data_IF_040749869588
#
_entry.id   IF_040749869588
#
_cell.length_a   1.000
_cell.length_b   1.000
_cell.length_c   1.000
_cell.angle_alpha   90.00
_cell.angle_beta   90.00
_cell.angle_gamma   90.00
#
_symmetry.space_group_name_H-M   'P 1'
#
loop_
_entity.id
_entity.type
_entity.pdbx_description
1 polymer ?
#
# COMPACT_ATOMS: atom_id res chain seq x y z
N UNK A 1 57.09 123.61 25.86
CA UNK A 1 57.44 122.56 24.66
C UNK A 1 56.43 121.24 24.34
N UNK A 2 56.09 121.65 23.35
CA UNK A 2 54.45 120.40 23.82
C UNK A 2 54.43 119.82 22.55
N UNK A 3 54.78 118.94 22.13
CA UNK A 3 54.52 118.05 20.67
C UNK A 3 53.52 116.83 20.88
N UNK A 4 52.52 117.06 20.08
CA UNK A 4 51.29 116.38 20.20
C UNK A 4 51.51 115.29 19.03
N UNK A 5 51.31 114.00 19.19
CA UNK A 5 51.72 112.93 18.36
C UNK A 5 50.02 112.95 17.60
N UNK A 6 49.50 113.02 16.37
CA UNK A 6 48.55 112.46 16.47
C UNK A 6 48.39 111.19 15.79
N UNK A 7 47.12 111.20 16.35
CA UNK A 7 46.52 109.25 16.52
C UNK A 7 46.00 109.02 15.03
N UNK A 8 46.73 108.43 14.56
CA UNK A 8 46.50 107.52 13.02
C UNK A 8 45.52 106.95 13.47
N UNK A 9 44.24 106.92 12.64
CA UNK A 9 43.26 105.87 12.77
C UNK A 9 43.55 104.81 11.39
N UNK A 10 44.96 104.38 11.51
CA UNK A 10 44.69 103.08 10.79
C UNK A 10 44.16 101.91 11.20
N UNK A 11 43.23 102.27 10.18
CA UNK A 11 42.14 100.75 10.46
C UNK A 11 42.88 99.47 10.10
N UNK A 12 43.42 99.07 11.06
CA UNK A 12 44.13 97.45 10.98
C UNK A 12 43.60 96.58 9.74
N UNK A 13 43.71 96.73 8.66
CA UNK A 13 43.28 95.71 7.47
C UNK A 13 42.74 94.76 7.33
N UNK A 14 41.90 94.85 6.58
CA UNK A 14 40.78 94.00 5.54
C UNK A 14 42.20 92.06 5.33
N UNK A 15 42.08 92.02 6.80
CA UNK A 15 43.19 90.92 6.80
C UNK A 15 42.91 89.83 7.51
N UNK A 16 42.40 90.36 8.91
CA UNK A 16 41.68 89.13 9.99
C UNK A 16 40.31 88.63 9.96
N UNK A 17 40.04 88.08 8.48
CA UNK A 17 39.07 87.11 8.28
C UNK A 17 39.47 85.92 7.31
N UNK A 18 40.61 85.98 7.37
CA UNK A 18 41.01 84.76 6.27
C UNK A 18 41.37 83.33 7.37
N UNK A 19 42.13 83.69 8.74
CA UNK A 19 42.37 82.61 9.55
C UNK A 19 40.74 82.04 10.08
N UNK A 20 39.93 82.02 10.04
CA UNK A 20 38.32 81.64 10.62
C UNK A 20 37.94 80.65 9.29
N UNK A 21 38.42 81.31 8.47
CA UNK A 21 37.83 80.80 6.80
C UNK A 21 38.91 79.48 6.11
N UNK A 22 39.66 79.27 6.90
CA UNK A 22 40.78 78.40 6.70
C UNK A 22 39.92 76.96 6.62
N UNK A 23 39.43 76.45 5.46
CA UNK A 23 38.38 75.44 4.94
C UNK A 23 39.67 74.18 6.20
N UNK A 24 39.23 73.65 7.34
CA UNK A 24 39.04 72.68 7.53
C UNK A 24 39.44 71.64 6.12
N UNK A 25 40.30 70.78 5.79
CA UNK A 25 40.44 69.94 5.02
C UNK A 25 39.24 68.96 4.86
N UNK A 26 38.46 69.33 4.22
CA UNK A 26 36.93 68.51 3.80
C UNK A 26 37.57 67.26 2.87
N UNK A 27 38.80 67.21 2.09
CA UNK A 27 39.54 66.18 1.44
C UNK A 27 39.51 65.23 2.19
N UNK A 28 39.21 65.36 3.56
CA UNK A 28 39.88 63.83 4.63
C UNK A 28 38.48 63.48 4.70
N UNK A 29 37.59 64.16 5.11
CA UNK A 29 36.15 63.64 4.64
C UNK A 29 35.42 63.22 3.52
N UNK A 30 35.90 63.68 2.72
CA UNK A 30 35.40 62.73 1.15
C UNK A 30 36.06 61.84 0.75
N UNK A 31 37.46 61.25 1.55
CA UNK A 31 38.19 60.22 1.19
C UNK A 31 37.43 59.48 2.20
N UNK A 32 36.80 59.55 3.58
CA UNK A 32 36.50 58.66 4.29
C UNK A 32 35.22 58.26 4.06
N UNK A 33 34.45 59.17 3.62
CA UNK A 33 33.04 58.92 2.90
C UNK A 33 32.82 57.71 1.37
N UNK A 34 34.25 58.51 0.67
CA UNK A 34 34.19 57.52 -0.57
C UNK A 34 34.83 55.74 -0.09
N UNK A 35 35.90 55.59 1.06
CA UNK A 35 35.98 54.52 1.58
C UNK A 35 35.04 53.81 2.16
N UNK A 36 34.21 54.29 3.02
CA UNK A 36 32.60 53.64 3.39
C UNK A 36 31.91 53.63 2.58
N UNK A 37 31.69 54.17 1.23
CA UNK A 37 30.49 54.05 0.19
C UNK A 37 31.35 52.75 -0.51
N UNK A 38 32.34 53.17 -0.83
CA UNK A 38 33.51 51.44 -1.57
C UNK A 38 33.10 50.34 -0.53
N UNK A 39 33.05 50.34 0.54
CA UNK A 39 33.51 49.23 1.30
C UNK A 39 31.49 48.60 1.80
N UNK A 40 31.17 49.64 1.21
CA UNK A 40 29.61 49.21 1.71
C UNK A 40 29.14 48.82 0.28
N UNK A 41 29.25 49.38 -0.64
CA UNK A 41 29.30 48.95 -1.70
C UNK A 41 29.76 47.51 -2.53
N UNK A 42 30.57 47.28 -1.79
CA UNK A 42 31.45 45.68 -1.60
C UNK A 42 31.12 44.72 -0.96
N UNK A 43 30.43 44.66 0.45
CA UNK A 43 30.00 43.96 1.12
C UNK A 43 28.44 44.20 0.39
N UNK A 44 27.43 44.87 -0.47
CA UNK A 44 26.32 44.86 -0.99
C UNK A 44 26.39 43.65 -1.88
N UNK A 45 27.63 43.96 -3.11
CA UNK A 45 27.98 43.04 -3.88
C UNK A 45 28.12 41.02 -3.84
N UNK A 46 29.11 41.53 -2.29
CA UNK A 46 29.20 39.57 -1.91
C UNK A 46 28.03 39.23 -1.17
N UNK A 47 27.04 40.29 -0.85
CA UNK A 47 25.85 39.24 0.10
C UNK A 47 24.90 39.06 -1.48
N UNK A 48 24.77 39.79 -2.40
CA UNK A 48 24.46 39.85 -3.89
C UNK A 48 24.77 38.05 -4.44
N UNK A 49 26.00 37.73 -4.71
CA UNK A 49 26.60 37.33 -4.86
C UNK A 49 26.67 35.51 -4.14
N UNK A 50 26.89 36.11 -2.77
CA UNK A 50 26.29 34.55 -1.54
C UNK A 50 24.82 33.98 -2.26
N UNK A 51 23.58 35.61 -2.22
CA UNK A 51 22.04 34.81 -2.53
C UNK A 51 22.03 34.53 -3.54
N UNK A 52 22.87 34.77 -5.16
CA UNK A 52 22.75 34.28 -6.26
C UNK A 52 23.61 32.78 -6.40
N UNK A 53 24.29 32.55 -5.29
CA UNK A 53 25.17 30.99 -5.15
C UNK A 53 24.45 30.44 -4.73
N UNK A 54 23.70 30.72 -3.57
CA UNK A 54 22.82 30.05 -2.79
C UNK A 54 21.48 29.77 -3.94
N UNK A 55 20.58 30.66 -4.57
CA UNK A 55 19.38 30.48 -5.27
C UNK A 55 19.92 29.27 -6.55
N UNK A 56 20.92 29.17 -6.44
CA UNK A 56 21.52 28.28 -8.18
C UNK A 56 21.35 26.90 -7.33
N UNK A 57 22.22 26.85 -6.30
CA UNK A 57 22.35 25.43 -5.38
C UNK A 57 20.69 25.28 -4.92
N UNK A 58 20.17 26.01 -4.87
CA UNK A 58 18.85 25.38 -4.31
C UNK A 58 17.62 25.09 -5.41
N UNK A 59 18.11 25.61 -6.60
CA UNK A 59 17.41 25.75 -8.38
C UNK A 59 18.12 24.15 -8.45
N UNK A 60 19.14 23.47 -8.77
CA UNK A 60 19.91 22.60 -8.57
C UNK A 60 19.10 21.12 -8.08
N UNK A 61 19.67 21.33 -6.71
CA UNK A 61 18.72 20.14 -5.89
C UNK A 61 17.27 20.64 -6.12
N UNK A 62 16.13 21.55 -5.72
CA UNK A 62 14.59 20.99 -6.29
C UNK A 62 15.03 20.57 -7.79
N UNK A 63 15.82 20.37 -8.84
CA UNK A 63 15.89 19.73 -9.94
C UNK A 63 16.00 18.23 -10.07
N UNK A 64 17.19 17.68 -8.79
CA UNK A 64 17.50 16.60 -8.69
C UNK A 64 16.51 16.11 -7.83
N UNK A 65 15.85 16.83 -6.68
CA UNK A 65 14.57 16.05 -6.05
C UNK A 65 13.76 15.54 -7.09
N UNK A 66 13.45 16.43 -7.78
CA UNK A 66 11.88 16.13 -8.78
C UNK A 66 12.47 14.91 -9.80
N UNK A 67 13.77 14.70 -10.09
CA UNK A 67 14.32 13.64 -11.18
C UNK A 67 14.23 12.56 -10.32
N UNK A 68 14.73 12.66 -9.51
CA UNK A 68 14.84 11.63 -8.18
C UNK A 68 13.33 10.94 -7.78
N UNK A 69 12.57 11.52 -7.53
CA UNK A 69 11.03 11.28 -6.89
C UNK A 69 10.38 10.89 -8.28
N UNK A 70 10.51 11.25 -9.74
CA UNK A 70 9.59 11.22 -11.01
C UNK A 70 10.43 9.56 -11.27
N UNK A 71 11.84 9.11 -11.47
CA UNK A 71 12.43 8.21 -11.46
C UNK A 71 12.01 6.96 -10.64
N UNK A 72 11.74 7.44 -9.12
CA UNK A 72 11.14 6.46 -8.42
C UNK A 72 9.81 6.03 -8.76
N UNK A 73 8.86 7.06 -8.77
CA UNK A 73 7.50 6.60 -9.76
C UNK A 73 7.30 6.09 -10.74
N UNK A 74 8.22 6.48 -11.65
CA UNK A 74 8.07 5.80 -13.01
C UNK A 74 8.97 4.18 -12.71
N UNK A 75 9.14 3.32 -12.05
CA UNK A 75 9.79 2.31 -11.08
C UNK A 75 8.77 1.72 -10.81
N UNK A 76 8.19 2.57 -9.56
CA UNK A 76 7.11 1.81 -8.75
C UNK A 76 5.99 1.84 -9.51
N UNK A 77 5.82 2.55 -10.62
CA UNK A 77 4.35 2.30 -11.49
C UNK A 77 4.56 1.39 -13.25
N UNK A 78 5.75 0.83 -12.39
CA UNK A 78 5.63 -0.87 -13.13
C UNK A 78 5.04 -1.66 -12.89
N UNK A 79 5.09 -1.93 -10.98
CA UNK A 79 4.59 -2.73 -10.59
C UNK A 79 2.81 -3.05 -11.04
N UNK A 80 2.79 -4.16 -11.24
CA UNK A 80 1.17 -4.57 -11.23
C UNK A 80 0.59 -5.25 -10.09
N UNK A 81 1.38 -5.54 -8.53
CA UNK A 81 1.45 -5.67 -7.58
C UNK A 81 0.75 -4.84 -6.49
N UNK A 82 -0.32 -4.26 -6.16
CA UNK A 82 -0.95 -2.67 -5.53
C UNK A 82 -0.16 -3.24 -4.15
N UNK A 83 0.24 -4.02 -2.98
CA UNK A 83 1.19 -3.98 -2.14
C UNK A 83 2.17 -3.66 -2.60
N UNK A 84 3.16 -4.42 -3.04
CA UNK A 84 4.37 -4.15 -3.65
C UNK A 84 4.42 -2.41 -3.92
N UNK A 85 3.61 -2.46 -4.78
CA UNK A 85 3.60 -0.64 -5.23
C UNK A 85 3.71 0.42 -3.69
N UNK A 86 2.48 0.15 -2.99
CA UNK A 86 2.83 0.87 -1.61
C UNK A 86 3.88 0.72 -0.84
N UNK A 87 4.38 -0.57 -0.54
CA UNK A 87 5.66 -0.31 -0.06
C UNK A 87 6.97 -0.23 -0.71
N UNK A 88 7.30 -0.55 -2.15
CA UNK A 88 8.48 0.09 -2.65
C UNK A 88 8.13 1.40 -2.60
N UNK A 89 6.78 2.72 -2.63
CA UNK A 89 6.79 3.83 -2.87
C UNK A 89 7.60 4.23 -1.12
N UNK A 90 7.32 4.08 -0.39
CA UNK A 90 7.05 4.03 0.81
C UNK A 90 8.65 3.92 1.48
N UNK A 91 9.49 3.18 0.62
CA UNK A 91 10.70 2.75 1.26
C UNK A 91 11.51 3.57 0.34
N UNK A 92 11.70 4.14 -1.03
CA UNK A 92 12.01 4.79 -2.39
C UNK A 92 11.75 6.19 -1.49
N UNK A 93 10.57 6.50 -0.78
CA UNK A 93 10.93 8.14 -0.27
C UNK A 93 11.58 8.06 0.58
N UNK A 94 11.49 7.23 1.70
CA UNK A 94 12.00 7.43 2.93
C UNK A 94 13.62 7.49 2.67
N UNK A 95 14.28 6.71 1.35
CA UNK A 95 15.72 6.76 0.88
C UNK A 95 15.90 7.63 0.54
N UNK A 96 15.21 8.08 -0.74
CA UNK A 96 15.27 9.69 -1.14
C UNK A 96 15.18 11.04 -0.03
N UNK A 97 14.39 10.75 0.74
CA UNK A 97 14.59 12.07 1.87
C UNK A 97 15.80 11.83 2.78
N UNK A 98 16.39 10.67 2.83
CA UNK A 98 17.54 10.62 3.32
C UNK A 98 18.85 10.42 3.01
N UNK A 99 18.72 10.34 1.51
CA UNK A 99 19.58 11.20 0.65
C UNK A 99 20.11 12.68 0.73
N UNK A 100 18.93 13.37 0.48
CA UNK A 100 18.86 15.33 0.67
C UNK A 100 19.37 15.53 2.31
N UNK A 101 18.23 14.72 3.50
CA UNK A 101 18.32 15.63 4.53
C UNK A 101 19.15 14.57 5.74
N UNK A 102 19.31 13.74 5.05
CA UNK A 102 20.29 12.50 6.76
C UNK A 102 18.92 11.31 7.05
N UNK A 103 19.77 10.43 6.97
CA UNK A 103 18.99 9.52 7.89
C UNK A 103 18.60 10.30 9.73
N UNK A 104 17.50 10.23 10.12
CA UNK A 104 16.72 10.42 11.32
C UNK A 104 18.05 9.52 12.62
N UNK A 105 18.61 10.24 13.05
CA UNK A 105 20.15 9.87 13.72
C UNK A 105 21.19 9.20 13.13
N UNK A 106 21.08 9.54 11.90
CA UNK A 106 22.92 9.19 11.82
C UNK A 106 23.26 10.63 11.29
N UNK A 107 24.70 10.03 11.44
CA UNK A 107 26.34 10.88 11.22
C UNK A 107 26.21 11.47 9.64
N UNK A 108 25.72 11.07 8.85
CA UNK A 108 25.83 11.51 7.42
C UNK A 108 24.87 12.52 7.11
N UNK A 109 25.85 13.76 7.06
CA UNK A 109 25.11 15.02 6.76
C UNK A 109 24.53 14.40 5.44
N UNK A 110 23.00 15.18 5.17
CA UNK A 110 22.50 15.26 3.69
C UNK A 110 22.93 16.17 2.56
N UNK A 111 22.92 16.21 1.75
CA UNK A 111 23.07 17.22 0.39
C UNK A 111 22.55 18.31 0.67
N UNK A 112 21.48 18.49 1.00
CA UNK A 112 21.17 19.62 1.62
C UNK A 112 21.29 21.04 2.68
N UNK A 113 22.03 21.94 2.50
CA UNK A 113 22.48 23.16 3.45
C UNK A 113 21.52 22.97 4.57
N UNK A 114 21.69 22.87 5.62
CA UNK A 114 20.74 23.41 7.07
C UNK A 114 20.15 24.88 6.49
N UNK A 115 20.62 25.86 6.39
CA UNK A 115 19.91 26.95 5.92
C UNK A 115 18.73 27.06 5.39
N UNK A 116 18.58 25.47 4.32
CA UNK A 116 17.57 25.20 3.03
C UNK A 116 16.50 24.65 3.40
N UNK A 117 17.34 23.37 4.74
CA UNK A 117 16.57 22.12 5.09
C UNK A 117 15.06 22.25 5.00
N UNK A 118 14.32 23.53 5.80
CA UNK A 118 12.63 23.92 5.94
C UNK A 118 12.19 23.93 4.35
N UNK A 119 12.58 24.87 3.72
CA UNK A 119 12.26 24.96 2.52
C UNK A 119 11.92 24.09 1.65
N UNK A 120 13.20 23.53 1.38
CA UNK A 120 13.27 22.24 0.59
C UNK A 120 12.63 21.19 1.17
N UNK A 121 12.65 20.91 2.44
CA UNK A 121 11.57 19.95 2.76
C UNK A 121 10.44 19.97 2.88
N UNK A 122 9.82 21.21 2.75
CA UNK A 122 8.38 21.38 2.20
C UNK A 122 7.97 21.30 0.80
N UNK A 123 8.75 21.68 -0.24
CA UNK A 123 9.08 21.20 -1.45
C UNK A 123 9.40 20.18 -1.69
N UNK A 124 10.00 18.90 -1.37
CA UNK A 124 10.04 17.76 -1.35
C UNK A 124 8.58 16.67 -0.60
N UNK A 125 8.05 17.02 0.54
CA UNK A 125 6.76 17.09 0.60
C UNK A 125 6.07 17.15 -0.58
N UNK A 126 5.74 18.20 -0.41
CA UNK A 126 4.41 18.54 -1.63
C UNK A 126 4.67 17.85 -2.66
N UNK A 127 6.23 17.32 -3.42
CA UNK A 127 6.20 16.71 -4.61
C UNK A 127 5.83 15.03 -4.26
N UNK A 128 6.20 14.20 -3.11
CA UNK A 128 6.13 13.13 -3.01
C UNK A 128 5.01 13.13 -2.42
N UNK A 129 3.72 13.74 -1.81
CA UNK A 129 2.23 13.63 -1.56
C UNK A 129 1.53 13.47 -2.71
N UNK A 130 2.40 14.60 -4.08
CA UNK A 130 1.35 14.75 -5.23
C UNK A 130 1.73 13.04 -6.20
N UNK A 131 2.67 13.10 -6.19
CA UNK A 131 3.69 11.56 -6.90
C UNK A 131 2.41 10.53 -5.75
N UNK A 132 2.67 10.26 -4.98
CA UNK A 132 1.86 9.41 -3.90
C UNK A 132 0.28 9.01 -4.18
N UNK A 133 -0.62 10.63 -4.45
CA UNK A 133 -1.44 10.15 -4.85
C UNK A 133 -1.95 9.58 -6.14
N UNK A 134 -1.46 10.10 -6.95
CA UNK A 134 -1.42 9.15 -8.49
C UNK A 134 -1.16 7.75 -8.18
N UNK A 135 -0.21 7.17 -7.20
CA UNK A 135 -0.21 6.08 -7.47
C UNK A 135 -0.79 5.54 -6.83
N UNK A 136 -1.49 5.87 -5.38
CA UNK A 136 -2.16 5.47 -4.34
C UNK A 136 -3.75 5.17 -5.41
N UNK A 137 -4.19 5.91 -6.66
CA UNK A 137 -5.41 5.82 -7.15
C UNK A 137 -5.02 4.60 -8.16
N UNK A 138 -3.92 4.07 -9.05
CA UNK A 138 -3.71 3.10 -9.70
C UNK A 138 -3.62 1.93 -8.72
N UNK A 139 -3.10 1.97 -7.13
CA UNK A 139 -3.14 0.82 -6.32
C UNK A 139 -4.75 0.53 -6.12
N UNK A 140 -5.67 1.58 -6.15
CA UNK A 140 -7.04 1.33 -5.74
C UNK A 140 -7.49 0.71 -7.13
N UNK A 141 -7.12 0.93 -8.36
CA UNK A 141 -7.31 0.52 -9.54
C UNK A 141 -7.23 -0.66 -9.70
N UNK A 142 -6.00 -1.09 -9.55
CA UNK A 142 -5.37 -2.35 -9.60
C UNK A 142 -6.01 -3.25 -8.77
N UNK A 143 -6.19 -2.72 -7.42
CA UNK A 143 -7.27 -3.91 -6.67
C UNK A 143 -8.60 -4.01 -6.67
N UNK A 144 -9.11 -2.99 -7.20
CA UNK A 144 -10.51 -3.62 -8.19
C UNK A 144 -10.46 -4.15 -8.89
N UNK A 145 -9.42 -4.14 -9.75
CA UNK A 145 -9.35 -5.35 -11.45
C UNK A 145 -9.20 -6.79 -10.94
N UNK A 146 -8.31 -6.75 -9.60
CA UNK A 146 -7.92 -8.17 -8.93
C UNK A 146 -9.10 -8.67 -8.27
N UNK A 147 -10.32 -7.44 -7.85
CA UNK A 147 -11.72 -8.27 -7.00
C UNK A 147 -12.00 -8.75 -8.73
N UNK A 148 -12.03 -8.11 -9.48
CA UNK A 148 -13.20 -8.58 -10.85
C UNK A 148 -12.78 -9.85 -11.00
N UNK A 149 -11.30 -9.99 -11.46
CA UNK A 149 -10.65 -10.68 -11.95
C UNK A 149 -10.75 -12.15 -11.36
N UNK A 150 -10.95 -12.04 -9.81
CA UNK A 150 -10.93 -12.91 -8.63
C UNK A 150 -12.50 -13.63 -8.95
N UNK A 151 -13.47 -12.69 -9.15
CA UNK A 151 -15.22 -13.17 -9.52
C UNK A 151 -15.11 -13.94 -10.64
N UNK A 152 -14.68 -13.23 -11.27
CA UNK A 152 -14.29 -14.42 -13.11
C UNK A 152 -14.32 -15.76 -12.81
N UNK A 153 -12.52 -15.81 -12.31
CA UNK A 153 -12.32 -17.14 -12.29
C UNK A 153 -12.92 -17.91 -11.20
N UNK A 154 -13.38 -17.70 -10.30
CA UNK A 154 -14.46 -18.16 -9.58
C UNK A 154 -15.76 -18.49 -10.04
N UNK A 155 -16.16 -17.52 -10.81
CA UNK A 155 -17.75 -18.11 -11.94
C UNK A 155 -17.15 -19.10 -12.76
N UNK A 156 -16.10 -19.16 -13.03
CA UNK A 156 -15.74 -19.94 -14.03
C UNK A 156 -15.46 -21.64 -13.41
N UNK A 157 -14.83 -21.62 -12.10
CA UNK A 157 -15.04 -22.95 -11.44
C UNK A 157 -16.19 -23.29 -10.63
N UNK A 158 -17.19 -22.11 -10.44
CA UNK A 158 -18.53 -22.67 -10.21
C UNK A 158 -19.55 -22.94 -11.51
N UNK A 159 -18.76 -22.83 -12.45
CA UNK A 159 -19.61 -23.44 -13.93
C UNK A 159 -19.43 -24.44 -13.90
N UNK A 160 -18.33 -25.19 -13.61
CA UNK A 160 -17.76 -26.34 -13.59
C UNK A 160 -18.77 -27.13 -13.16
N UNK A 161 -18.71 -26.66 -11.30
CA UNK A 161 -19.32 -27.44 -10.73
C UNK A 161 -20.96 -27.31 -11.20
N UNK A 162 -21.79 -26.44 -11.72
CA UNK A 162 -23.09 -26.61 -11.72
C UNK A 162 -22.85 -27.42 -13.38
N UNK A 163 -22.41 -27.65 -14.36
CA UNK A 163 -22.62 -27.84 -15.71
C UNK A 163 -22.34 -29.80 -14.90
N UNK A 164 -21.65 -29.82 -14.23
CA UNK A 164 -21.51 -31.41 -13.99
C UNK A 164 -22.31 -32.17 -12.41
N UNK A 165 -22.61 -31.16 -12.08
CA UNK A 165 -23.16 -31.62 -10.29
C UNK A 165 -25.19 -31.75 -10.72
N UNK A 166 -25.41 -31.96 -9.87
CA UNK A 166 -26.94 -32.30 -9.63
C UNK A 166 -27.25 -30.65 -8.92
N UNK A 167 -28.97 -31.17 -9.01
CA UNK A 167 -29.58 -29.65 -9.02
C UNK A 167 -29.43 -29.00 -7.42
N UNK A 168 -28.69 -29.59 -6.21
CA UNK A 168 -28.58 -29.06 -5.62
C UNK A 168 -27.05 -28.34 -5.82
N UNK A 169 -26.07 -28.99 -6.11
CA UNK A 169 -24.76 -28.45 -6.49
C UNK A 169 -25.32 -27.16 -7.42
N UNK A 170 -25.95 -27.45 -8.31
CA UNK A 170 -25.80 -26.22 -9.28
C UNK A 170 -26.92 -24.76 -8.63
N UNK A 171 -28.00 -24.91 -7.51
CA UNK A 171 -28.27 -24.57 -6.14
C UNK A 171 -27.28 -23.81 -5.80
N UNK A 172 -26.47 -24.01 -5.26
CA UNK A 172 -25.32 -23.84 -4.28
C UNK A 172 -24.27 -22.90 -4.99
N UNK A 173 -23.73 -23.58 -6.98
CA UNK A 173 -22.85 -22.75 -7.44
C UNK A 173 -23.30 -21.43 -7.76
N UNK A 174 -24.92 -21.16 -8.22
CA UNK A 174 -25.55 -20.07 -8.29
C UNK A 174 -25.47 -19.12 -7.85
N UNK A 175 -25.84 -19.80 -5.99
CA UNK A 175 -26.20 -18.53 -5.13
C UNK A 175 -24.75 -18.24 -4.73
N UNK A 176 -23.64 -19.28 -4.67
CA UNK A 176 -22.42 -18.64 -4.44
C UNK A 176 -21.73 -17.62 -5.19
N UNK A 177 -21.60 -17.82 -6.70
CA UNK A 177 -21.57 -17.02 -7.67
C UNK A 177 -22.24 -15.35 -7.58
N UNK A 178 -24.01 -15.31 -6.96
CA UNK A 178 -24.65 -14.63 -7.10
C UNK A 178 -23.71 -13.45 -5.74
N UNK A 179 -23.65 -14.03 -4.60
CA UNK A 179 -22.66 -13.79 -3.58
C UNK A 179 -21.86 -12.94 -3.86
N UNK A 180 -20.86 -13.62 -4.89
CA UNK A 180 -19.44 -13.04 -5.05
C UNK A 180 -19.59 -11.56 -6.21
N UNK A 181 -20.49 -11.55 -7.00
CA UNK A 181 -20.98 -10.67 -7.62
C UNK A 181 -21.56 -9.15 -6.99
N UNK A 182 -22.37 -9.73 -6.07
CA UNK A 182 -23.37 -8.89 -4.94
C UNK A 182 -22.09 -8.19 -4.08
N UNK A 183 -21.41 -8.55 -3.58
CA UNK A 183 -19.86 -7.97 -3.20
C UNK A 183 -19.17 -7.60 -3.59
N UNK A 184 -19.59 -7.14 -5.60
CA UNK A 184 -18.70 -6.80 -6.42
C UNK A 184 -19.31 -5.16 -6.30
N UNK A 185 -20.84 -5.34 -6.58
CA UNK A 185 -22.17 -4.08 -6.13
C UNK A 185 -22.06 -3.16 -5.05
N UNK A 186 -21.99 -3.78 -3.72
CA UNK A 186 -21.64 -3.36 -2.05
C UNK A 186 -20.80 -2.88 -2.42
N UNK A 187 -19.18 -2.86 -2.89
CA UNK A 187 -18.04 -2.17 -2.96
C UNK A 187 -18.03 -1.06 -3.78
N UNK A 188 -19.30 -0.74 -4.46
CA UNK A 188 -19.13 0.28 -6.00
C UNK A 188 -18.54 -0.30 -6.97
N UNK A 189 -17.57 -1.33 -7.14
CA UNK A 189 -16.95 -2.00 -8.17
C UNK A 189 -18.31 -2.12 -9.68
N UNK A 190 -19.09 -2.61 -9.29
CA UNK A 190 -20.35 -3.08 -10.42
C UNK A 190 -21.73 -1.87 -9.78
N UNK A 191 -21.95 -1.53 -10.77
CA UNK A 191 -23.35 -0.74 -11.38
C UNK A 191 -24.38 -2.02 -10.54
N UNK A 192 -25.39 -1.85 -10.08
CA UNK A 192 -26.88 -3.09 -9.93
C UNK A 192 -26.86 -3.83 -11.69
N UNK A 193 -27.28 -2.89 -12.17
CA UNK A 193 -27.59 -3.67 -13.57
C UNK A 193 -26.48 -4.00 -14.36
N UNK A 194 -25.10 -3.84 -14.21
CA UNK A 194 -23.74 -4.82 -14.20
C UNK A 194 -24.00 -5.96 -14.10
N UNK A 195 -24.35 -5.90 -12.46
CA UNK A 195 -24.26 -7.05 -11.38
C UNK A 195 -25.32 -8.33 -11.97
N UNK A 196 -26.25 -7.33 -12.22
CA UNK A 196 -27.45 -8.22 -12.56
C UNK A 196 -27.44 -8.95 -13.77
N UNK A 197 -26.87 -8.44 -15.22
CA UNK A 197 -26.38 -8.97 -15.88
C UNK A 197 -25.25 -9.97 -15.76
N UNK A 198 -24.70 -10.19 -15.40
CA UNK A 198 -23.39 -10.75 -14.68
C UNK A 198 -23.96 -12.13 -14.46
N UNK A 199 -25.02 -11.70 -13.24
CA UNK A 199 -25.36 -12.77 -12.74
C UNK A 199 -26.39 -13.62 -13.75
N UNK A 200 -27.67 -12.75 -14.98
CA UNK A 200 -28.15 -13.33 -15.86
C UNK A 200 -27.07 -14.38 -17.31
N UNK A 201 -25.82 -13.81 -17.77
CA UNK A 201 -25.50 -14.12 -18.23
C UNK A 201 -24.64 -15.44 -17.95
N UNK A 202 -23.91 -15.63 -16.97
CA UNK A 202 -23.34 -16.36 -16.29
C UNK A 202 -24.43 -18.25 -16.11
N UNK A 203 -25.64 -17.60 -15.85
CA UNK A 203 -26.78 -19.03 -15.66
C UNK A 203 -26.99 -19.20 -17.15
N UNK A 204 -26.85 -18.47 -17.80
CA UNK A 204 -27.25 -18.55 -19.26
C UNK A 204 -26.08 -19.39 -19.98
N UNK A 205 -24.84 -19.19 -19.41
CA UNK A 205 -23.86 -19.82 -19.97
C UNK A 205 -23.18 -21.30 -19.34
N UNK A 206 -23.81 -21.25 -17.85
CA UNK A 206 -23.81 -22.55 -17.11
C UNK A 206 -25.32 -23.57 -18.21
N UNK A 207 -26.31 -23.17 -18.26
CA UNK A 207 -27.61 -24.03 -19.22
C UNK A 207 -27.04 -24.25 -20.03
N UNK A 208 -26.01 -23.38 -20.98
CA UNK A 208 -25.73 -23.77 -22.75
C UNK A 208 -24.89 -25.02 -22.58
N UNK A 209 -23.99 -24.60 -21.73
CA UNK A 209 -22.32 -26.26 -21.36
C UNK A 209 -22.86 -27.04 -20.76
N UNK A 210 -24.09 -26.94 -19.80
CA UNK A 210 -25.01 -28.35 -19.67
C UNK A 210 -25.74 -28.80 -21.17
N UNK A 211 -26.29 -28.04 -21.74
CA UNK A 211 -26.78 -28.61 -22.64
C UNK A 211 -25.97 -29.52 -24.34
N UNK A 212 -24.77 -28.91 -23.92
CA UNK A 212 -23.84 -29.09 -24.89
C UNK A 212 -22.81 -30.59 -24.56
N UNK A 213 -22.71 -29.99 -23.22
CA UNK A 213 -22.80 -31.97 -22.53
C UNK A 213 -23.70 -33.14 -22.66
N UNK A 214 -25.14 -32.66 -22.55
CA UNK A 214 -26.19 -34.08 -23.11
C UNK A 214 -26.28 -34.18 -23.96
N UNK A 215 -25.62 -33.40 -24.93
CA UNK A 215 -25.78 -33.95 -26.63
C UNK A 215 -24.63 -34.84 -26.63
N UNK A 216 -22.96 -34.15 -25.90
CA UNK A 216 -22.10 -35.30 -26.02
C UNK A 216 -22.28 -36.34 -25.70
N UNK A 217 -22.92 -37.00 -24.07
CA UNK A 217 -23.37 -37.99 -23.79
C UNK A 217 -24.25 -38.43 -24.52
N UNK A 218 -25.14 -38.50 -25.40
CA UNK A 218 -26.06 -38.82 -25.99
C UNK A 218 -25.25 -38.90 -27.31
N UNK A 219 -24.70 -38.78 -28.45
CA UNK A 219 -23.86 -38.89 -29.54
C UNK A 219 -22.67 -39.77 -29.24
N UNK A 220 -22.09 -39.83 -27.70
CA UNK A 220 -21.28 -41.06 -27.72
C UNK A 220 -21.69 -42.71 -28.20
N UNK A 221 -20.88 -42.93 -28.84
CA UNK A 221 -21.44 -44.41 -29.71
C UNK A 221 -21.62 -45.18 -29.00
N UNK A 222 -22.57 -46.29 -29.02
CA UNK A 222 -23.15 -47.28 -28.13
C UNK A 222 -21.64 -48.16 -28.43
N UNK A 223 -20.70 -48.02 -28.13
CA UNK A 223 -19.54 -49.39 -28.37
C UNK A 223 -19.92 -50.23 -27.50
N UNK A 224 -19.59 -51.53 -27.44
CA UNK A 224 -19.69 -52.51 -26.36
C UNK A 224 -18.44 -52.71 -25.31
N UNK A 225 -18.11 -51.13 -25.34
CA UNK A 225 -16.91 -51.17 -24.25
C UNK A 225 -17.30 -50.76 -23.26
N UNK A 226 -17.15 -51.67 -22.27
CA UNK A 226 -17.31 -51.68 -20.62
C UNK A 226 -17.44 -50.37 -20.08
N UNK A 227 -18.26 -49.56 -19.55
CA UNK A 227 -18.00 -48.26 -18.68
C UNK A 227 -17.39 -48.03 -17.98
N UNK A 228 -16.53 -49.21 -17.01
CA UNK A 228 -15.43 -49.05 -16.12
C UNK A 228 -14.15 -48.22 -17.55
N UNK A 229 -14.02 -49.80 -18.62
CA UNK A 229 -13.00 -49.36 -19.48
C UNK A 229 -12.81 -48.23 -19.91
N UNK A 230 -14.05 -47.63 -20.49
CA UNK A 230 -14.05 -46.08 -21.26
C UNK A 230 -13.75 -44.68 -19.95
N UNK A 231 -13.77 -45.30 -18.93
CA UNK A 231 -13.77 -44.35 -17.49
C UNK A 231 -12.77 -44.51 -17.37
N UNK A 232 -11.33 -45.64 -17.10
CA UNK A 232 -10.38 -45.70 -17.41
C UNK A 232 -9.48 -45.37 -18.29
N UNK A 233 -10.07 -45.24 -19.74
CA UNK A 233 -9.05 -44.89 -20.76
C UNK A 233 -9.54 -43.34 -20.74
N UNK A 234 -10.56 -42.06 -20.02
CA UNK A 234 -10.49 -40.99 -20.20
C UNK A 234 -9.96 -40.74 -19.11
N UNK A 235 -9.51 -41.54 -17.69
CA UNK A 235 -8.85 -41.01 -17.03
C UNK A 235 -7.08 -40.70 -17.46
N UNK A 236 -6.81 -41.78 -17.93
CA UNK A 236 -5.86 -41.91 -18.61
C UNK A 236 -5.09 -41.12 -19.73
N UNK A 237 -6.50 -40.59 -20.48
CA UNK A 237 -6.13 -39.55 -21.41
C UNK A 237 -6.47 -38.50 -21.20
N UNK A 238 -7.08 -37.79 -19.82
CA UNK A 238 -7.21 -36.59 -19.26
C UNK A 238 -6.90 -36.50 -18.00
N UNK A 239 -6.22 -36.11 -17.82
CA UNK A 239 -5.85 -36.14 -16.18
C UNK A 239 -6.31 -35.26 -15.30
N UNK A 240 -7.30 -34.34 -15.76
CA UNK A 240 -8.40 -33.20 -15.52
C UNK A 240 -9.65 -34.08 -14.58
N UNK A 241 -9.63 -34.97 -15.35
CA UNK A 241 -10.90 -36.20 -15.00
C UNK A 241 -10.22 -36.46 -13.38
N UNK A 242 -9.12 -36.84 -13.10
CA UNK A 242 -8.96 -36.90 -11.51
C UNK A 242 -9.16 -35.44 -10.62
N UNK A 243 -9.37 -34.06 -11.11
CA UNK A 243 -9.75 -33.25 -10.65
C UNK A 243 -11.32 -33.41 -10.34
N UNK A 244 -12.04 -33.57 -10.72
CA UNK A 244 -13.62 -33.99 -10.44
C UNK A 244 -13.94 -35.14 -9.46
N UNK A 245 -13.02 -36.02 -9.19
CA UNK A 245 -12.93 -36.63 -8.01
C UNK A 245 -12.48 -36.06 -6.39
N UNK A 246 -11.65 -34.63 -6.47
CA UNK A 246 -11.29 -33.95 -5.98
C UNK A 246 -11.79 -32.59 -5.56
N UNK A 247 -13.04 -32.57 -5.67
CA UNK A 247 -14.28 -31.94 -5.18
C UNK A 247 -14.27 -32.49 -3.69
N UNK A 248 -13.46 -32.36 -2.37
CA UNK A 248 -13.49 -32.05 -0.64
C UNK A 248 -12.28 -31.27 -0.27
N UNK A 249 -12.96 -29.70 -0.55
CA UNK A 249 -11.64 -29.19 0.09
C UNK A 249 -10.34 -28.56 -0.73
N UNK A 250 -10.78 -28.07 -1.65
CA UNK A 250 -9.43 -26.38 -2.08
C UNK A 250 -8.15 -26.39 -1.60
N UNK A 251 -7.55 -26.85 -2.84
CA UNK A 251 -6.24 -26.85 -2.88
C UNK A 251 -5.74 -25.96 -3.96
N UNK A 252 -5.03 -24.91 -3.61
CA UNK A 252 -3.95 -24.19 -4.86
C UNK A 252 -3.15 -24.88 -5.29
N UNK A 253 -2.39 -24.34 -6.03
CA UNK A 253 -0.99 -25.08 -7.25
C UNK A 253 -0.29 -25.33 -6.75
N UNK A 254 -0.10 -26.37 -5.10
CA UNK A 254 1.25 -27.22 -5.14
C UNK A 254 1.35 -28.52 -5.22
N UNK A 255 2.25 -29.01 -5.76
CA UNK A 255 2.10 -30.64 -6.46
C UNK A 255 2.78 -31.23 -5.09
N UNK A 256 3.58 -30.30 -3.75
CA UNK A 256 3.51 -31.03 -2.68
C UNK A 256 2.48 -31.33 -1.67
N UNK A 257 1.20 -30.75 -1.95
CA UNK A 257 0.19 -31.08 -1.14
C UNK A 257 -0.85 -32.44 -1.89
N UNK A 258 -0.84 -32.06 -3.16
CA UNK A 258 -1.34 -33.59 -3.65
C UNK A 258 -0.61 -34.55 -3.19
N UNK A 259 0.57 -34.90 -3.41
CA UNK A 259 1.21 -35.92 -2.61
C UNK A 259 0.72 -36.35 -1.14
N UNK A 260 0.67 -35.22 -0.32
CA UNK A 260 -0.05 -35.52 1.48
C UNK A 260 -1.66 -35.87 0.81
N UNK A 261 -2.11 -35.19 0.17
CA UNK A 261 -3.95 -35.73 0.53
C UNK A 261 -3.83 -37.10 -0.24
N UNK A 262 -3.07 -37.52 -1.45
CA UNK A 262 -2.96 -38.67 -1.92
C UNK A 262 -2.80 -39.93 -0.88
N UNK A 263 -1.88 -40.00 0.16
CA UNK A 263 -1.56 -40.89 1.43
C UNK A 263 -2.67 -40.71 1.95
N UNK A 264 -3.14 -39.86 2.42
CA UNK A 264 -4.45 -39.33 3.36
C UNK A 264 -5.59 -40.49 3.12
N UNK A 265 -6.24 -40.72 1.38
CA UNK A 265 -6.83 -41.21 1.19
C UNK A 265 -6.76 -42.81 1.08
N UNK A 266 -5.52 -42.90 0.69
CA UNK A 266 -4.86 -44.01 0.84
C UNK A 266 -4.52 -45.11 2.49
N UNK A 267 -4.52 -43.81 2.88
CA UNK A 267 -4.50 -44.40 5.09
C UNK A 267 -6.07 -44.28 5.16
N UNK A 268 -6.80 -43.50 4.71
CA UNK A 268 -8.53 -43.93 5.29
C UNK A 268 -8.84 -45.39 4.34
N UNK A 269 -8.42 -45.45 2.74
CA UNK A 269 -9.42 -46.41 2.61
C UNK A 269 -8.81 -47.91 3.47
N UNK A 270 -7.36 -47.80 3.77
CA UNK A 270 -7.13 -48.84 4.69
C UNK A 270 -7.80 -49.27 6.03
N UNK A 271 -8.53 -48.11 6.80
CA UNK A 271 -9.31 -48.16 8.23
C UNK A 271 -10.68 -48.77 7.41
N UNK A 272 -11.13 -50.33 8.51
CA UNK A 272 -12.11 -50.66 8.46
C UNK A 272 -13.51 -49.42 8.73
N UNK A 273 -14.40 -50.35 7.69
CA UNK A 273 -15.46 -47.97 7.35
C UNK A 273 -16.81 -48.45 9.01
N UNK A 274 -16.23 -49.15 10.00
CA UNK A 274 -17.03 -49.10 10.79
C UNK A 274 -15.84 -48.17 11.61
N UNK A 275 -14.50 -47.81 11.60
CA UNK A 275 -13.99 -47.30 12.04
C UNK A 275 -13.55 -46.01 11.38
N UNK A 276 -14.28 -45.64 10.37
CA UNK A 276 -13.61 -44.65 9.58
C UNK A 276 -14.09 -43.37 10.34
N UNK A 277 -15.15 -42.94 10.45
CA UNK A 277 -15.51 -41.85 10.89
C UNK A 277 -14.56 -41.61 12.30
N UNK A 278 -14.71 -42.03 13.04
CA UNK A 278 -13.47 -41.93 14.53
C UNK A 278 -11.68 -41.66 13.62
N UNK A 279 -11.76 -42.32 13.06
CA UNK A 279 -10.46 -41.76 12.00
C UNK A 279 -10.37 -41.09 11.40
N UNK A 280 -11.36 -39.76 10.73
CA UNK A 280 -11.35 -38.61 10.32
C UNK A 280 -11.86 -37.98 11.11
N UNK A 281 -12.63 -38.13 12.25
CA UNK A 281 -12.48 -37.16 13.76
C UNK A 281 -11.25 -36.82 13.93
N UNK A 282 -10.61 -37.82 14.33
CA UNK A 282 -8.82 -37.84 15.07
C UNK A 282 -8.06 -37.39 14.52
N UNK A 283 -8.30 -37.03 12.91
CA UNK A 283 -7.31 -36.72 12.31
C UNK A 283 -7.70 -35.03 11.62
N UNK A 284 -9.01 -35.05 11.75
CA UNK A 284 -9.78 -33.19 11.84
C UNK A 284 -9.10 -32.81 13.00
N UNK A 285 -9.32 -33.14 14.41
CA UNK A 285 -8.71 -32.74 15.34
C UNK A 285 -7.50 -32.45 15.60
N UNK A 286 -5.86 -33.42 14.54
CA UNK A 286 -4.88 -33.33 14.61
C UNK A 286 -4.33 -32.34 13.40
N UNK A 287 -5.10 -31.93 12.56
CA UNK A 287 -5.00 -31.30 11.45
C UNK A 287 -5.65 -29.48 12.33
N UNK A 288 -6.49 -29.49 12.52
CA UNK A 288 -6.84 -28.24 13.69
C UNK A 288 -6.02 -27.91 14.86
N UNK A 289 -5.20 -28.70 15.54
CA UNK A 289 -4.28 -28.63 16.24
C UNK A 289 -2.84 -28.03 15.81
N UNK A 290 -2.35 -28.81 14.13
CA UNK A 290 -1.67 -27.99 13.49
C UNK A 290 -1.53 -26.97 12.95
N UNK A 291 -2.93 -26.90 12.64
CA UNK A 291 -3.37 -25.52 12.02
C UNK A 291 -3.38 -23.76 13.03
N UNK A 292 -3.80 -24.85 13.99
CA UNK A 292 -4.15 -24.09 15.56
C UNK A 292 -2.27 -23.85 16.06
N UNK A 293 -0.99 -24.41 15.56
CA UNK A 293 0.17 -24.35 16.22
C UNK A 293 1.01 -23.48 15.19
N UNK A 294 0.31 -23.77 13.44
CA UNK A 294 1.24 -22.88 12.00
C UNK A 294 0.50 -21.63 11.94
N UNK A 295 -0.65 -21.26 11.97
CA UNK A 295 -1.37 -19.97 12.65
C UNK A 295 0.08 -18.85 12.98
N UNK A 296 0.68 -18.01 12.68
CA UNK A 296 1.42 -17.22 13.88
C UNK A 296 0.32 -16.90 14.68
N UNK A 297 0.16 -17.38 15.96
CA UNK A 297 -0.08 -16.88 17.52
C UNK A 297 -0.02 -15.14 16.53
N UNK A 298 -1.40 -14.50 16.54
CA UNK A 298 -1.19 -13.18 17.16
C UNK A 298 -0.44 -12.74 18.43
N UNK A 299 1.04 -12.36 17.92
CA UNK A 299 2.18 -12.04 18.64
C UNK A 299 1.03 -11.10 20.03
N UNK A 300 0.96 -11.54 20.72
CA UNK A 300 0.30 -11.54 22.30
C UNK A 300 1.78 -11.47 22.58
N UNK A 301 2.39 -10.62 22.27
CA UNK A 301 3.95 -9.86 22.63
C UNK A 301 3.85 -9.95 24.44
N UNK A 302 3.63 -10.50 25.04
CA UNK A 302 3.81 -10.91 26.38
C UNK A 302 2.24 -10.29 27.40
N UNK A 303 2.52 -10.93 28.09
CA UNK A 303 0.88 -11.23 29.30
C UNK A 303 0.93 -10.19 29.89
N UNK A 304 0.59 -8.66 29.27
CA UNK A 304 -0.35 -8.23 29.70
C UNK A 304 -1.67 -8.18 30.27
N UNK A 305 -2.19 -7.97 31.45
CA UNK A 305 -3.33 -7.98 32.01
C UNK A 305 -4.05 -7.88 31.18
N UNK A 306 -4.98 -8.50 30.67
CA UNK A 306 -6.31 -8.16 29.49
C UNK A 306 -6.90 -6.88 30.08
N UNK A 307 -7.07 -5.82 29.79
CA UNK A 307 -7.87 -4.62 29.98
C UNK A 307 -9.23 -4.40 28.87
N UNK A 308 -10.24 -3.98 29.64
CA UNK A 308 -11.47 -3.61 29.21
C UNK A 308 -11.33 -2.94 27.78
N UNK A 309 -10.39 -2.00 27.84
CA UNK A 309 -10.04 -1.66 26.32
C UNK A 309 -9.23 -2.72 25.54
N UNK A 310 -8.78 -3.53 25.90
CA UNK A 310 -7.97 -4.63 24.75
C UNK A 310 -9.41 -5.53 24.46
N UNK A 311 -10.02 -5.49 25.07
CA UNK A 311 -11.38 -6.63 25.17
C UNK A 311 -12.53 -5.98 23.67
N UNK A 312 -12.57 -4.66 24.10
CA UNK A 312 -13.30 -3.75 23.26
C UNK A 312 -12.69 -3.67 21.84
N UNK A 313 -11.07 -3.90 21.77
CA UNK A 313 -10.65 -3.41 20.54
C UNK A 313 -10.69 -5.05 20.16
N UNK A 314 -10.44 -5.92 20.18
CA UNK A 314 -10.96 -7.10 20.33
C UNK A 314 -12.33 -7.56 19.96
N UNK A 315 -13.33 -7.19 20.67
CA UNK A 315 -14.83 -6.92 19.97
C UNK A 315 -14.80 -6.32 18.78
N UNK A 316 -14.53 -5.68 18.99
CA UNK A 316 -14.59 -4.41 16.96
C UNK A 316 -13.76 -4.96 16.16
N UNK A 317 -12.67 -5.84 16.52
CA UNK A 317 -11.91 -6.47 15.03
C UNK A 317 -12.83 -7.81 14.35
N UNK A 318 -13.67 -8.40 16.15
CA UNK A 318 -14.13 -9.74 15.70
C UNK A 318 -15.31 -9.42 15.11
N UNK A 319 -16.09 -8.53 15.60
CA UNK A 319 -17.26 -7.41 14.69
C UNK A 319 -17.19 -7.49 13.23
N UNK A 320 -15.98 -6.40 13.12
CA UNK A 320 -15.03 -6.44 11.45
C UNK A 320 -15.06 -7.46 10.47
N UNK A 321 -14.14 -8.38 11.04
CA UNK A 321 -14.23 -9.35 10.38
C UNK A 321 -15.18 -10.29 9.71
N UNK A 322 -16.61 -10.57 11.06
CA UNK A 322 -17.77 -11.17 10.82
C UNK A 322 -18.52 -10.32 9.83
N UNK A 323 -18.59 -9.09 9.67
CA UNK A 323 -19.24 -7.84 8.37
C UNK A 323 -18.27 -8.02 7.19
N UNK A 324 -17.04 -8.06 7.35
CA UNK A 324 -16.18 -8.68 6.16
C UNK A 324 -16.27 -10.35 5.28
N UNK A 325 -16.82 -11.07 5.95
CA UNK A 325 -17.33 -12.44 5.85
C UNK A 325 -15.46 -12.98 5.57
N UNK A 326 -15.11 -12.33 6.69
CA UNK A 326 -13.51 -13.71 7.04
C UNK A 326 -14.02 -14.14 7.96
N UNK A 327 -14.90 -14.56 8.89
CA UNK A 327 -15.16 -15.44 9.61
C UNK A 327 -16.15 -16.10 9.50
N UNK A 328 -16.74 -17.74 9.55
CA UNK A 328 -17.16 -18.07 9.85
C UNK A 328 -18.36 -18.05 11.01
N UNK A 329 -19.16 -18.37 10.40
CA UNK A 329 -20.79 -18.03 12.09
C UNK A 329 -20.20 -18.89 13.34
N UNK A 330 -19.75 -20.05 12.77
CA UNK A 330 -19.26 -20.46 14.47
C UNK A 330 -17.98 -20.25 14.70
N UNK A 331 -17.08 -19.38 13.71
CA UNK A 331 -15.70 -18.70 14.60
C UNK A 331 -16.23 -17.44 15.07
N UNK A 332 -17.12 -16.56 14.24
CA UNK A 332 -17.89 -15.55 15.07
C UNK A 332 -18.63 -15.84 16.30
N UNK A 333 -18.91 -17.06 16.79
CA UNK A 333 -19.81 -17.50 18.00
C UNK A 333 -18.78 -17.56 18.89
N UNK A 334 -17.82 -18.41 18.58
CA UNK A 334 -16.65 -19.11 19.32
C UNK A 334 -16.18 -17.84 20.66
N UNK A 335 -15.33 -16.72 19.50
CA UNK A 335 -15.08 -15.26 19.96
C UNK A 335 -15.62 -14.50 20.09
N UNK A 336 -16.80 -14.60 19.99
CA UNK A 336 -17.80 -13.92 21.04
C UNK A 336 -17.83 -13.79 22.50
N UNK A 337 -18.20 -15.24 22.24
CA UNK A 337 -18.64 -16.19 23.57
C UNK A 337 -17.36 -15.62 24.36
N UNK A 338 -16.28 -15.77 24.31
CA UNK A 338 -14.75 -16.24 24.83
C UNK A 338 -14.64 -14.52 25.40
N UNK A 339 -14.60 -13.36 24.34
CA UNK A 339 -14.97 -11.97 24.80
C UNK A 339 -15.89 -11.70 25.68
N UNK A 340 -16.77 -12.00 25.94
CA UNK A 340 -18.22 -11.82 26.60
C UNK A 340 -17.57 -12.37 28.17
N UNK A 341 -16.95 -13.55 28.19
CA UNK A 341 -16.64 -14.41 29.36
C UNK A 341 -15.40 -13.87 30.22
N UNK A 342 -14.44 -13.13 29.41
CA UNK A 342 -13.63 -12.13 30.15
C UNK A 342 -14.37 -10.65 30.50
N UNK A 343 -15.02 -9.83 29.55
CA UNK A 343 -15.85 -8.87 30.03
C UNK A 343 -16.63 -9.31 31.09
N UNK A 344 -17.23 -9.95 31.42
CA UNK A 344 -18.05 -10.47 32.67
C UNK A 344 -17.09 -10.76 33.91
N UNK A 345 -15.66 -11.30 33.91
CA UNK A 345 -14.96 -10.99 34.67
C UNK A 345 -14.19 -9.67 34.95
N UNK A 346 -14.15 -8.85 34.12
CA UNK A 346 -14.46 -7.53 34.67
C UNK A 346 -15.35 -6.14 35.26
N UNK A 347 -16.39 -7.35 35.28
CA UNK A 347 -17.91 -6.32 35.74
C UNK A 347 -18.05 -6.72 37.15
N UNK A 348 -17.07 -6.53 38.06
CA UNK A 348 -17.04 -6.72 39.45
C UNK A 348 -17.47 -5.20 40.20
#
# INVERSE_FOLDING_TARGET
MTFTVPKSNADPGRSADIASRIHTPQIGNIIAKFGDDVMQGGRAIEAKLAADRAGREEQKIQTDMTRDVSALRHQVAGLDDPDALDENWSQGIRAIQASYFGADGGETPGRVPEAMASRLGSYFTELSQGAGADLGKRALELRAAQRVGNVRAVGEELAAVAVEGDDYARAWASSRFDQSVDGLVELGLYAPEVGAEAKRNWRRDVSEARRQSAVQMAAAPEGDDDPADALEARIASDPTALRLVRIEGFVPDRPEAVSTFSGLLDELEAVPAAEREAWLSTRAEAAGQRRRAALPRPDYAAPGPLSPDILRAAALRTLQANRAGRLSADAYARQARLIQEHMETFNV
#
